data_IF_712761798221
#
_entry.id   IF_712761798221
#
_cell.length_a   1.000
_cell.length_b   1.000
_cell.length_c   1.000
_cell.angle_alpha   90.00
_cell.angle_beta   90.00
_cell.angle_gamma   90.00
#
_symmetry.space_group_name_H-M   'P 1'
#
loop_
_entity.id
_entity.type
_entity.pdbx_description
1 polymer ?
#
# COMPACT_ATOMS: atom_id res chain seq x y z
N UNK A 1 -18.52 -4.13 -2.25
CA UNK A 1 -17.21 -4.64 -2.41
C UNK A 1 -16.16 -3.04 -2.60
N UNK A 2 -15.30 -2.51 -1.42
CA UNK A 2 -14.93 -0.68 -1.69
C UNK A 2 -13.63 -1.17 -2.28
N UNK A 3 -13.29 -0.75 -3.46
CA UNK A 3 -12.03 -0.86 -4.14
C UNK A 3 -11.34 0.42 -3.97
N UNK A 4 -10.13 0.38 -3.26
CA UNK A 4 -9.00 1.73 -2.92
C UNK A 4 -8.19 1.58 -4.67
N UNK A 5 -8.16 2.80 -4.91
CA UNK A 5 -6.72 2.86 -5.86
C UNK A 5 -6.40 3.95 -5.59
N UNK A 6 -4.96 4.49 -5.52
CA UNK A 6 -4.10 5.31 -5.05
C UNK A 6 -2.84 5.36 -5.96
N UNK A 7 -3.09 6.37 -6.98
CA UNK A 7 -1.63 6.65 -7.68
C UNK A 7 -0.78 7.85 -7.05
N UNK A 8 0.47 7.49 -6.21
CA UNK A 8 1.24 8.59 -5.71
C UNK A 8 2.39 8.91 -6.95
N UNK A 9 2.74 9.89 -7.14
CA UNK A 9 4.05 10.21 -7.99
C UNK A 9 5.02 10.39 -7.35
N UNK A 10 6.88 10.11 -7.12
CA UNK A 10 7.54 9.97 -6.72
C UNK A 10 8.92 10.45 -7.40
N UNK A 11 9.74 10.99 -7.01
CA UNK A 11 11.10 11.31 -7.73
C UNK A 11 12.17 10.35 -7.04
N UNK A 12 11.55 9.51 -6.24
CA UNK A 12 13.01 8.54 -5.95
C UNK A 12 13.29 7.35 -7.24
N UNK A 13 14.27 6.98 -7.01
CA UNK A 13 14.53 5.67 -8.09
C UNK A 13 13.77 4.60 -7.55
N UNK A 14 13.81 3.58 -8.49
CA UNK A 14 13.03 2.44 -8.23
C UNK A 14 14.52 1.57 -6.85
N UNK A 15 15.26 1.39 -6.17
CA UNK A 15 15.95 0.94 -5.46
C UNK A 15 15.46 1.63 -4.10
N UNK A 16 15.01 2.96 -4.35
CA UNK A 16 14.81 3.69 -2.84
C UNK A 16 13.14 3.57 -2.57
N UNK A 17 12.47 3.53 -3.48
CA UNK A 17 10.95 3.61 -3.54
C UNK A 17 10.72 1.58 -3.43
N UNK A 18 11.96 1.15 -3.58
CA UNK A 18 11.57 -0.57 -3.15
C UNK A 18 11.63 -0.58 -1.70
N UNK A 19 12.66 -0.33 -1.46
CA UNK A 19 13.34 0.35 -0.07
C UNK A 19 11.94 0.97 1.08
N UNK A 20 11.57 2.07 0.60
CA UNK A 20 10.51 2.59 1.30
C UNK A 20 9.37 1.98 1.48
N UNK A 21 8.92 1.40 0.38
CA UNK A 21 8.07 0.19 0.26
C UNK A 21 7.83 -0.89 0.93
N UNK A 22 9.23 -1.39 0.98
CA UNK A 22 9.66 -3.20 1.98
C UNK A 22 9.38 -2.42 3.60
N UNK A 23 9.99 -0.77 3.64
CA UNK A 23 9.50 -0.29 5.73
C UNK A 23 7.99 -0.26 6.16
N UNK A 24 7.13 -0.15 4.46
CA UNK A 24 5.90 0.11 5.03
C UNK A 24 5.25 -0.99 5.48
N UNK A 25 5.93 -2.39 4.31
CA UNK A 25 4.85 -3.74 4.48
C UNK A 25 5.73 -4.36 5.46
N UNK A 26 6.85 -4.14 5.98
CA UNK A 26 7.10 -4.86 7.12
C UNK A 26 6.52 -4.09 8.75
N UNK A 27 6.54 -2.46 8.79
CA UNK A 27 5.24 -2.03 9.27
C UNK A 27 3.81 -2.45 9.51
N UNK A 28 3.51 -2.41 8.47
CA UNK A 28 2.00 -3.06 8.04
C UNK A 28 1.98 -4.35 9.18
N UNK A 29 2.95 -5.23 8.63
CA UNK A 29 3.03 -6.58 9.48
C UNK A 29 3.51 -6.95 10.95
N UNK A 30 3.91 -5.80 10.97
CA UNK A 30 4.07 -5.62 12.57
C UNK A 30 2.84 -4.68 13.57
N UNK A 31 1.81 -4.14 12.55
CA UNK A 31 1.15 -3.09 13.60
C UNK A 31 -0.40 -4.10 13.36
N UNK A 32 -0.42 -4.47 12.09
CA UNK A 32 -1.64 -5.08 11.96
C UNK A 32 -1.94 -6.60 11.40
N UNK A 33 -0.21 -7.33 11.60
CA UNK A 33 -0.49 -8.47 11.51
C UNK A 33 -1.31 -8.66 10.05
N UNK A 34 -1.00 -8.32 8.91
CA UNK A 34 -1.19 -8.03 7.23
C UNK A 34 0.16 -9.57 6.91
N UNK A 35 -0.25 -10.33 5.86
CA UNK A 35 0.56 -11.53 5.41
C UNK A 35 0.91 -10.55 3.80
N UNK A 36 2.35 -10.37 4.01
CA UNK A 36 3.12 -9.88 2.42
C UNK A 36 3.48 -10.38 1.96
N UNK A 37 3.09 -10.49 0.57
CA UNK A 37 4.81 -10.98 -0.66
C UNK A 37 4.99 -10.01 -1.79
N UNK A 38 6.02 -10.24 -1.81
CA UNK A 38 6.95 -9.89 -3.21
C UNK A 38 6.78 -10.65 -4.28
N UNK A 39 6.07 -10.36 -5.15
CA UNK A 39 5.98 -10.65 -6.75
C UNK A 39 6.33 -9.71 -7.56
N UNK A 40 8.08 -10.21 -8.09
CA UNK A 40 8.90 -8.49 -9.36
C UNK A 40 8.75 -7.59 -8.30
N UNK A 41 7.97 -6.75 -9.17
CA UNK A 41 8.03 -4.91 -8.95
C UNK A 41 6.51 -4.93 -7.91
N UNK A 42 5.55 -5.95 -7.67
CA UNK A 42 4.67 -5.57 -6.96
C UNK A 42 4.71 -6.70 -5.81
N UNK A 43 3.89 -5.72 -4.69
CA UNK A 43 3.71 -6.26 -3.13
C UNK A 43 2.80 -6.49 -2.96
N UNK A 44 2.14 -7.49 -2.77
CA UNK A 44 0.67 -7.88 -2.27
C UNK A 44 0.61 -8.03 -0.77
N UNK A 45 -0.27 -7.43 -0.28
CA UNK A 45 -0.71 -7.65 1.10
C UNK A 45 -2.13 -7.95 1.27
N UNK A 46 -2.71 -8.66 1.90
CA UNK A 46 -3.81 -9.23 2.94
C UNK A 46 -3.79 -9.24 4.07
N UNK A 47 -5.08 -9.55 4.55
CA UNK A 47 -5.41 -9.13 5.99
C UNK A 47 -7.34 -10.12 5.83
N UNK A 48 -7.73 -10.61 6.80
CA UNK A 48 -8.93 -10.39 7.37
C UNK A 48 -9.82 -9.49 6.60
N UNK A 49 -10.21 -8.99 5.59
CA UNK A 49 -11.14 -8.07 5.53
C UNK A 49 -10.28 -7.15 4.34
N UNK A 50 -8.97 -7.39 4.29
CA UNK A 50 -8.51 -6.37 3.24
C UNK A 50 -7.47 -7.40 2.33
N UNK A 51 -7.63 -6.88 1.31
CA UNK A 51 -6.70 -7.75 -0.09
C UNK A 51 -5.97 -6.75 -0.88
N UNK A 52 -4.66 -6.66 -1.16
CA UNK A 52 -4.42 -5.44 -1.45
C UNK A 52 -3.00 -5.86 -2.43
N UNK A 53 -2.28 -4.28 -3.32
CA UNK A 53 -0.99 -4.80 -3.81
C UNK A 53 -0.78 -3.16 -3.77
N UNK A 54 0.63 -3.06 -3.88
CA UNK A 54 1.83 -1.90 -4.22
C UNK A 54 2.22 -2.09 -5.51
N UNK A 55 2.16 -1.57 -6.31
CA UNK A 55 2.62 -1.83 -7.66
C UNK A 55 3.92 -0.63 -7.85
N UNK A 56 5.45 -0.86 -7.72
CA UNK A 56 6.36 -0.27 -7.91
C UNK A 56 6.45 0.39 -9.90
N UNK A 57 5.39 1.42 -9.86
CA UNK A 57 6.29 2.15 -10.94
C UNK A 57 7.49 2.77 -11.61
N UNK A 58 7.63 3.10 -12.73
CA UNK A 58 8.80 4.44 -13.00
C UNK A 58 8.48 5.36 -12.55
N UNK A 59 9.06 6.54 -11.43
CA UNK A 59 8.48 7.40 -11.13
C UNK A 59 7.02 7.76 -10.30
N UNK A 60 6.65 6.21 -9.74
CA UNK A 60 5.56 6.40 -9.33
C UNK A 60 5.03 5.20 -8.26
N UNK A 61 4.25 5.05 -7.29
CA UNK A 61 3.55 3.86 -6.98
C UNK A 61 1.87 4.04 -7.03
N UNK A 62 1.65 2.40 -7.51
CA UNK A 62 0.43 2.17 -7.45
C UNK A 62 -0.18 1.19 -6.60
N UNK A 63 -1.40 2.37 -5.47
CA UNK A 63 -1.71 0.82 -4.28
C UNK A 63 -3.35 0.72 -5.01
N UNK A 64 -3.32 -0.50 -4.57
CA UNK A 64 -4.87 -1.05 -5.25
C UNK A 64 -5.08 -1.94 -3.45
N UNK A 65 -6.19 -1.64 -2.99
CA UNK A 65 -6.69 -2.14 -2.24
C UNK A 65 -8.61 -2.90 -1.71
N UNK A 66 -8.90 -4.27 -2.11
CA UNK A 66 -10.40 -4.33 -1.58
C UNK A 66 -10.42 -4.67 -0.31
N UNK A 67 -11.49 -3.29 0.09
CA UNK A 67 -11.88 -3.49 1.78
C UNK A 67 -12.87 -4.40 1.68
N UNK A 68 -12.95 -5.25 2.58
CA UNK A 68 -14.14 -6.04 2.94
C UNK A 68 -15.14 -5.23 3.35
N UNK A 69 -16.72 -5.85 3.31
CA UNK A 69 -17.75 -5.11 4.00
C UNK A 69 -17.90 -4.04 5.61
N UNK A 70 -16.87 -4.45 6.65
CA UNK A 70 -17.02 -4.06 7.44
C UNK A 70 -15.41 -2.72 6.85
N UNK A 71 -14.46 -2.46 6.35
CA UNK A 71 -13.66 -1.66 6.44
C UNK A 71 -14.37 -0.68 5.14
N UNK A 72 -15.31 -0.64 4.13
CA UNK A 72 -16.21 -0.52 3.19
C UNK A 72 -16.39 1.02 3.95
N UNK A 73 -17.38 0.94 5.02
CA UNK A 73 -17.30 2.33 5.58
C UNK A 73 -16.38 3.46 6.41
N UNK A 74 -15.53 2.76 6.12
CA UNK A 74 -14.13 3.51 6.58
C UNK A 74 -13.58 3.50 5.39
N UNK A 75 -13.57 3.42 4.43
CA UNK A 75 -13.10 3.38 3.03
C UNK A 75 -12.02 4.93 3.00
N UNK A 76 -12.72 5.78 3.52
CA UNK A 76 -11.79 7.40 3.02
C UNK A 76 -11.13 7.53 4.35
N UNK A 77 -11.12 6.69 5.61
CA UNK A 77 -9.89 6.88 6.47
C UNK A 77 -9.16 5.78 5.95
N UNK A 78 -9.19 4.74 5.27
CA UNK A 78 -7.70 3.66 4.94
C UNK A 78 -7.24 4.84 4.00
N UNK A 79 -8.31 5.03 3.58
CA UNK A 79 -7.12 6.07 1.86
C UNK A 79 -6.64 7.15 2.19
N UNK A 80 -7.09 7.87 3.15
CA UNK A 80 -6.23 8.42 3.79
C UNK A 80 -5.02 8.16 4.39
N UNK A 81 -5.07 7.13 5.16
CA UNK A 81 -4.05 6.95 5.84
C UNK A 81 -2.70 6.14 4.79
N UNK A 82 -3.38 5.56 3.95
CA UNK A 82 -2.45 5.05 2.79
C UNK A 82 -1.84 6.25 2.35
N UNK A 83 -2.54 7.32 1.78
CA UNK A 83 -1.84 8.35 1.42
C UNK A 83 -0.96 9.14 2.02
N UNK A 84 -1.17 9.30 3.69
CA UNK A 84 -0.44 9.92 4.31
C UNK A 84 1.02 9.04 4.62
N UNK A 85 0.72 7.65 4.93
CA UNK A 85 2.18 6.77 4.95
C UNK A 85 3.29 7.03 3.45
N UNK A 86 2.24 7.08 1.94
CA UNK A 86 2.88 7.04 1.03
C UNK A 86 3.72 8.11 0.64
N UNK A 87 3.24 9.66 1.26
CA UNK A 87 3.71 11.10 1.49
C UNK A 87 4.72 10.81 2.22
N UNK A 88 4.91 10.51 3.58
CA UNK A 88 5.82 10.35 4.80
C UNK A 88 7.17 9.66 4.33
N UNK A 89 6.75 8.32 3.66
CA UNK A 89 7.97 7.90 2.70
C UNK A 89 8.33 7.79 1.58
N UNK A 90 7.44 8.14 0.62
CA UNK A 90 8.00 8.63 -0.93
C UNK A 90 8.42 10.23 -1.25
N UNK A 91 7.72 11.35 -0.15
CA UNK A 91 8.16 12.60 -0.76
C UNK A 91 6.51 13.70 -0.08
#
# INVERSE_FOLDING_TARGET
MSTIDIQHAHSLSDDKARTAIAEVAEKLQERFDVVTRWEGAVLHFNRSGVDGAIELLPGAVRVKAELGFLLSAMKGMVESEIQRVLTDKLG
#
